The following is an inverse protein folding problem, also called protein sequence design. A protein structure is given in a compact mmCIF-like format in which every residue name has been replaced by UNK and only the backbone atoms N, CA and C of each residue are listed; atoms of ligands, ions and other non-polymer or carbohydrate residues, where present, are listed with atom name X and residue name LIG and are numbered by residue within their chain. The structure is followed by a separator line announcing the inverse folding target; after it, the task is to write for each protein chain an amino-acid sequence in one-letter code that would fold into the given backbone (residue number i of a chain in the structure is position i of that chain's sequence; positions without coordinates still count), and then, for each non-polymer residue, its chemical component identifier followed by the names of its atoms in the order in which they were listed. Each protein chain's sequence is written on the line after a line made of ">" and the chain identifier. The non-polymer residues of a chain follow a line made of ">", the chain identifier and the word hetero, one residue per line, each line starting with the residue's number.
data_IF_640446057451
#
_entry.id   IF_640446057451
#
_cell.length_a   1.000
_cell.length_b   1.000
_cell.length_c   1.000
_cell.angle_alpha   90.00
_cell.angle_beta   90.00
_cell.angle_gamma   90.00
#
_symmetry.space_group_name_H-M   'P 1'
#
loop_
_entity.id
_entity.type
_entity.pdbx_description
1 polymer ?
#
# COMPACT_ATOMS: atom_id res chain seq x y z
N UNK A 1 -8.36 21.80 -8.39
CA UNK A 1 -7.59 22.23 -7.57
C UNK A 1 -6.41 21.47 -7.80
N UNK A 2 -5.64 21.95 -8.24
CA UNK A 2 -4.08 20.68 -8.61
C UNK A 2 -3.75 20.04 -7.49
N UNK A 3 -3.85 18.81 -6.99
CA UNK A 3 -3.03 18.91 -5.75
C UNK A 3 -2.10 18.54 -6.09
N UNK A 4 -0.89 19.55 -5.66
CA UNK A 4 0.80 19.93 -5.55
C UNK A 4 1.21 18.56 -4.70
N UNK A 5 1.00 17.16 -5.58
CA UNK A 5 1.46 15.91 -5.49
C UNK A 5 3.47 16.44 -5.42
N UNK A 6 3.36 16.28 -3.93
CA UNK A 6 5.04 16.92 -4.06
C UNK A 6 5.58 15.20 -4.55
N UNK A 7 7.05 14.77 -4.88
CA UNK A 7 8.05 13.72 -5.43
C UNK A 7 9.05 14.00 -4.04
N UNK A 8 9.19 13.14 -2.98
CA UNK A 8 10.56 13.16 -2.62
C UNK A 8 11.57 11.40 -2.43
N UNK A 9 12.69 11.38 -1.69
CA UNK A 9 13.36 10.65 -1.38
C UNK A 9 13.14 9.97 0.13
N UNK A 10 12.69 8.50 -0.23
CA UNK A 10 11.81 8.10 1.41
C UNK A 10 13.01 6.79 1.62
N UNK A 11 13.08 6.26 2.76
CA UNK A 11 13.54 5.18 2.77
C UNK A 11 12.79 4.28 4.00
N UNK A 12 12.28 3.09 3.22
CA UNK A 12 11.72 1.81 3.67
C UNK A 12 12.09 1.53 4.95
N UNK A 13 11.42 1.56 6.07
CA UNK A 13 12.19 1.28 7.42
C UNK A 13 11.69 -0.27 7.98
N UNK A 14 10.10 -0.23 7.43
CA UNK A 14 9.39 -2.10 7.86
C UNK A 14 8.37 -2.05 6.91
N UNK A 15 8.10 -3.76 7.16
CA UNK A 15 7.05 -3.92 6.21
C UNK A 15 5.80 -4.59 7.31
N UNK A 16 4.60 -4.02 7.68
CA UNK A 16 3.82 -5.05 8.23
C UNK A 16 2.50 -5.67 7.93
N UNK A 17 2.18 -6.89 8.15
CA UNK A 17 0.83 -6.87 8.11
C UNK A 17 -0.30 -7.26 9.25
N UNK A 18 -1.66 -6.40 9.11
CA UNK A 18 -2.13 -6.32 10.03
C UNK A 18 -3.55 -6.90 10.51
N UNK A 19 -3.23 -7.65 11.51
CA UNK A 19 -4.79 -8.63 11.88
C UNK A 19 -5.49 -7.55 12.09
N UNK A 20 -6.76 -7.22 11.68
CA UNK A 20 -8.26 -6.26 12.09
C UNK A 20 -9.09 -7.60 12.66
N UNK A 21 -8.79 -7.45 14.38
CA UNK A 21 -9.44 -7.95 15.01
C UNK A 21 -10.78 -7.39 15.59
N UNK A 22 -11.46 -6.71 15.02
CA UNK A 22 -12.68 -5.81 16.01
C UNK A 22 -13.48 -7.05 16.11
N UNK A 23 -13.92 -7.45 17.97
CA UNK A 23 -14.92 -8.22 18.04
C UNK A 23 -16.38 -7.95 17.21
N UNK A 24 -16.71 -6.70 16.75
CA UNK A 24 -17.81 -6.36 15.98
C UNK A 24 -17.58 -6.85 14.67
N UNK A 25 -16.54 -6.34 14.14
CA UNK A 25 -16.22 -7.03 12.79
C UNK A 25 -16.36 -8.51 12.29
N UNK A 26 -15.42 -9.08 13.11
CA UNK A 26 -15.16 -10.36 13.42
C UNK A 26 -16.59 -11.35 13.90
N UNK A 27 -16.88 -10.79 14.81
CA UNK A 27 -18.55 -11.28 14.96
C UNK A 27 -19.64 -11.53 13.07
N UNK A 28 -19.60 -9.79 13.04
CA UNK A 28 -20.41 -9.95 11.64
C UNK A 28 -19.99 -10.72 10.23
N UNK A 29 -18.44 -11.14 10.24
CA UNK A 29 -18.10 -11.75 8.83
C UNK A 29 -17.39 -13.18 9.41
N UNK A 30 -17.19 -13.32 10.41
CA UNK A 30 -17.28 -15.30 10.88
C UNK A 30 -15.34 -15.22 10.90
N UNK A 31 -14.63 -14.13 10.18
CA UNK A 31 -13.25 -14.35 9.96
C UNK A 31 -12.28 -12.90 10.08
N UNK A 32 -11.47 -12.68 11.05
CA UNK A 32 -10.53 -11.79 11.27
C UNK A 32 -10.08 -10.66 9.72
N UNK A 33 -9.73 -9.77 9.48
CA UNK A 33 -9.72 -9.24 8.23
C UNK A 33 -8.56 -8.66 8.41
N UNK A 34 -7.42 -8.68 7.29
CA UNK A 34 -6.20 -8.09 7.37
C UNK A 34 -6.00 -7.16 6.05
N UNK A 35 -4.89 -6.47 6.60
CA UNK A 35 -4.49 -5.44 6.00
C UNK A 35 -2.94 -5.53 5.77
N UNK A 36 -1.95 -4.29 5.09
CA UNK A 36 -0.42 -4.11 5.17
C UNK A 36 0.22 -2.95 4.86
N UNK A 37 0.90 -2.51 5.57
CA UNK A 37 1.68 -1.06 5.64
C UNK A 37 2.74 -1.36 5.19
N UNK A 38 3.25 -0.05 4.77
CA UNK A 38 5.04 0.22 4.77
C UNK A 38 4.83 1.41 5.34
N UNK A 39 5.90 0.70 6.57
CA UNK A 39 6.71 2.70 7.24
C UNK A 39 7.84 2.88 6.24
N UNK A 40 7.73 4.35 6.32
CA UNK A 40 8.74 5.16 5.21
C UNK A 40 9.25 6.07 6.02
N UNK A 41 10.57 6.73 6.19
CA UNK A 41 10.96 7.70 6.87
C UNK A 41 11.52 8.74 5.21
N UNK A 42 10.88 9.56 5.57
CA UNK A 42 11.25 10.99 4.44
C UNK A 42 11.84 12.29 4.99
N UNK A 43 12.93 12.36 4.73
CA UNK A 43 13.65 13.36 5.46
C UNK A 43 13.72 12.89 7.29
N UNK A 44 13.36 13.67 8.30
CA UNK A 44 12.93 13.62 9.48
C UNK A 44 11.47 13.12 9.59
N UNK A 45 10.21 12.68 8.88
CA UNK A 45 8.93 12.05 9.04
C UNK A 45 9.47 10.68 8.83
N UNK A 46 8.54 9.89 10.04
CA UNK A 46 8.01 8.63 9.79
C UNK A 46 6.31 8.49 9.37
N UNK A 47 6.41 7.90 8.17
CA UNK A 47 5.22 7.92 7.34
C UNK A 47 4.59 6.55 6.85
N UNK A 48 3.24 6.60 6.91
CA UNK A 48 2.62 5.19 6.49
C UNK A 48 2.12 5.53 5.05
N UNK A 49 2.33 4.47 4.25
CA UNK A 49 1.64 4.09 3.23
C UNK A 49 0.73 2.68 3.06
N UNK A 50 -0.37 2.67 2.54
CA UNK A 50 -1.04 1.67 2.59
C UNK A 50 -1.88 1.73 4.53
N UNK A 51 -2.19 0.72 4.69
CA UNK A 51 -2.60 0.14 5.88
C UNK A 51 -4.72 0.01 6.15
N UNK A 52 -4.99 -0.32 7.62
CA UNK A 52 -5.94 -0.71 7.35
C UNK A 52 -6.80 0.32 7.16
N UNK A 53 -6.54 1.69 7.27
CA UNK A 53 -7.74 3.39 6.67
C UNK A 53 -7.71 3.21 5.01
N UNK A 54 -6.89 2.02 4.69
CA UNK A 54 -7.24 2.38 3.00
C UNK A 54 -7.94 1.06 2.84
N UNK A 55 -7.70 0.04 2.73
CA UNK A 55 -7.97 -1.51 2.49
C UNK A 55 -7.80 -2.56 3.69
N UNK A 56 -8.93 -3.52 3.01
CA UNK A 56 -8.59 -4.37 3.96
C UNK A 56 -8.65 -5.96 2.92
N UNK A 57 -8.40 -6.86 3.12
CA UNK A 57 -8.75 -8.52 2.51
C UNK A 57 -9.58 -9.60 3.74
N UNK A 58 -11.16 -9.81 3.29
CA UNK A 58 -11.54 -11.20 4.58
C UNK A 58 -10.45 -12.11 4.20
N UNK A 59 -9.90 -13.08 4.45
CA UNK A 59 -9.64 -14.37 4.37
C UNK A 59 -10.94 -15.39 3.64
N UNK A 60 -10.73 -16.38 2.84
CA UNK A 60 -11.64 -16.88 2.12
C UNK A 60 -12.64 -16.79 2.08
N UNK A 61 -13.23 -15.35 1.82
CA UNK A 61 -13.64 -14.73 0.99
C UNK A 61 -13.76 -14.99 -0.85
N UNK A 62 -15.09 -15.08 -1.31
CA UNK A 62 -14.76 -14.80 -2.46
C UNK A 62 -14.67 -13.04 -3.02
N UNK A 63 -14.44 -12.15 -2.23
CA UNK A 63 -13.93 -10.58 -2.38
C UNK A 63 -12.52 -10.97 -2.83
N UNK A 64 -12.30 -9.61 -2.99
CA UNK A 64 -10.65 -9.66 -4.08
C UNK A 64 -9.88 -9.59 -2.23
N UNK A 65 -8.73 -10.19 -3.16
CA UNK A 65 -7.50 -10.12 -1.83
C UNK A 65 -6.67 -8.99 -2.62
N UNK A 66 -7.05 -7.79 -1.93
CA UNK A 66 -6.35 -6.26 -1.83
C UNK A 66 -5.01 -6.63 -0.80
N UNK A 67 -4.78 -7.21 -0.34
CA UNK A 67 -3.59 -7.65 0.52
C UNK A 67 -2.35 -8.28 -0.32
N UNK A 68 -2.96 -9.66 -1.12
CA UNK A 68 -1.73 -9.79 -2.05
C UNK A 68 -1.23 -8.91 -2.88
N UNK A 69 -2.80 -8.64 -3.45
CA UNK A 69 -2.06 -7.51 -4.54
C UNK A 69 -1.44 -6.55 -4.16
N UNK A 70 -1.25 -5.41 -2.91
CA UNK A 70 -0.40 -4.37 -2.18
C UNK A 70 0.71 -5.20 -2.06
N UNK A 71 1.08 -6.24 -1.74
CA UNK A 71 2.61 -6.65 -1.38
C UNK A 71 3.03 -6.74 -2.65
N UNK A 72 2.67 -7.47 -3.41
CA UNK A 72 2.89 -7.75 -5.07
C UNK A 72 3.51 -6.48 -5.98
N UNK A 73 2.72 -5.78 -5.50
CA UNK A 73 2.83 -3.85 -6.55
C UNK A 73 3.97 -3.34 -5.46
N UNK A 74 3.95 -3.43 -4.21
CA UNK A 74 5.08 -3.04 -3.72
C UNK A 74 6.57 -3.37 -4.13
N UNK A 75 6.03 -4.76 -4.35
CA UNK A 75 7.60 -5.75 -4.92
C UNK A 75 7.71 -4.97 -6.13
N UNK A 76 6.86 -5.13 -7.31
CA UNK A 76 6.79 -4.73 -8.47
C UNK A 76 7.31 -3.03 -8.60
N UNK A 77 6.95 -2.25 -7.76
CA UNK A 77 7.23 -0.63 -7.41
C UNK A 77 8.38 -0.65 -7.34
N UNK A 78 9.05 -1.55 -5.82
CA UNK A 78 10.60 -1.10 -5.55
C UNK A 78 11.33 -2.23 -6.58
N UNK A 79 10.57 -2.82 -7.02
CA UNK A 79 11.39 -4.03 -7.84
C UNK A 79 12.94 -4.61 -6.83
N UNK A 80 11.62 -5.77 -5.59
CA UNK A 80 12.23 -6.73 -4.89
C UNK A 80 11.38 -7.80 -4.97
N UNK A 81 11.95 -9.00 -4.55
CA UNK A 81 10.79 -10.44 -4.14
C UNK A 81 10.87 -10.70 -2.99
N UNK A 82 10.58 -9.90 -1.71
CA UNK A 82 10.93 -9.99 -0.62
C UNK A 82 10.60 -8.87 0.19
N UNK A 83 9.82 -9.31 1.60
CA UNK A 83 9.66 -7.99 2.44
C UNK A 83 10.79 -7.30 2.89
N UNK A 84 12.01 -8.49 3.23
CA UNK A 84 13.06 -8.34 4.05
C UNK A 84 14.43 -7.28 2.70
N UNK A 85 14.08 -7.67 1.46
CA UNK A 85 14.61 -6.70 0.74
C UNK A 85 14.41 -5.47 0.69
N UNK A 86 13.02 -5.07 0.72
CA UNK A 86 12.71 -3.57 0.74
C UNK A 86 13.39 -2.64 2.11
N UNK A 87 13.68 -3.56 3.11
CA UNK A 87 14.07 -2.62 4.61
C UNK A 87 15.20 -1.89 4.25
N UNK A 88 15.60 -1.17 4.15
CA UNK A 88 16.77 0.16 3.86
C UNK A 88 16.66 0.62 2.73
N UNK A 89 15.66 0.19 1.87
CA UNK A 89 15.43 0.74 0.20
C UNK A 89 15.09 1.78 0.07
N UNK A 90 15.71 2.90 -0.34
CA UNK A 90 15.91 4.22 -1.06
C UNK A 90 14.24 4.23 -2.25
N UNK A 91 13.42 4.59 -1.83
CA UNK A 91 12.30 5.35 -2.81
C UNK A 91 12.28 6.16 -3.34
N UNK A 92 11.30 6.42 -3.96
CA UNK A 92 10.84 7.82 -4.69
C UNK A 92 9.50 7.82 -3.99
N UNK A 93 8.51 8.26 -3.26
CA UNK A 93 7.50 8.37 -2.45
C UNK A 93 6.83 9.85 -3.10
N UNK A 94 5.52 9.80 -3.48
CA UNK A 94 4.36 10.67 -4.10
C UNK A 94 3.73 11.39 -2.59
N UNK A 95 4.04 12.67 -2.12
CA UNK A 95 2.79 13.26 -0.77
C UNK A 95 1.78 14.09 -1.35
N UNK A 96 1.05 13.69 -0.64
CA UNK A 96 -0.41 14.54 -0.99
C UNK A 96 -0.90 15.09 0.83
N UNK A 97 -1.43 16.36 0.79
CA UNK A 97 -1.70 16.42 2.29
C UNK A 97 -1.09 15.60 3.36
N UNK A 98 0.20 15.53 3.35
CA UNK A 98 1.23 14.83 4.13
C UNK A 98 1.06 13.30 4.34
N UNK A 99 0.21 12.85 3.68
CA UNK A 99 0.62 11.00 3.39
C UNK A 99 1.00 10.51 2.19
N UNK A 100 1.78 9.46 2.35
CA UNK A 100 2.09 8.52 1.34
C UNK A 100 1.05 8.44 0.20
N UNK A 101 0.75 8.86 -0.78
CA UNK A 101 -0.46 8.19 -2.14
C UNK A 101 0.21 7.50 -2.84
N UNK A 102 1.30 7.20 -3.24
CA UNK A 102 2.35 6.66 -4.21
C UNK A 102 3.89 5.81 -3.87
N UNK A 103 3.98 5.66 -4.56
CA UNK A 103 5.62 5.10 -4.49
C UNK A 103 5.81 4.65 -5.86
N UNK A 104 7.66 4.46 -5.60
CA UNK A 104 7.85 3.88 -6.88
C UNK A 104 9.74 3.73 -6.72
N UNK A 105 10.15 3.00 -7.55
CA UNK A 105 11.86 2.96 -7.54
C UNK A 105 12.75 4.19 -7.87
N UNK A 106 13.81 4.06 -7.83
CA UNK A 106 14.14 5.30 -7.97
C UNK A 106 14.66 5.19 -9.39
N UNK A 107 14.60 4.14 -10.12
CA UNK A 107 15.29 3.86 -11.20
C UNK A 107 14.08 4.27 -12.47
N UNK A 108 12.71 4.40 -12.31
CA UNK A 108 11.81 5.12 -13.11
C UNK A 108 10.45 5.60 -12.43
N UNK A 109 9.42 6.36 -13.23
CA UNK A 109 8.39 6.98 -12.05
C UNK A 109 7.06 6.23 -12.60
N UNK A 110 7.35 5.39 -12.54
CA UNK A 110 5.91 4.04 -12.73
C UNK A 110 5.72 4.18 -11.00
N UNK A 111 4.20 4.66 -10.78
CA UNK A 111 4.56 4.64 -9.34
C UNK A 111 2.97 3.83 -9.44
N UNK A 112 3.15 3.13 -8.11
CA UNK A 112 1.80 2.81 -7.93
C UNK A 112 0.83 3.03 -7.02
N UNK A 113 -0.46 3.16 -7.02
CA UNK A 113 -1.48 4.42 -6.39
C UNK A 113 -2.22 3.63 -5.81
N UNK A 114 -2.52 2.95 -4.87
CA UNK A 114 -3.07 1.41 -4.09
C UNK A 114 -4.68 2.35 -4.07
N UNK A 115 -5.09 3.35 -3.76
CA UNK A 115 -6.53 4.01 -3.80
C UNK A 115 -7.13 3.71 -4.79
N UNK A 116 -6.01 4.93 -6.23
CA UNK A 116 -6.66 4.86 -7.56
C UNK A 116 -6.80 3.48 -8.15
N UNK A 117 -5.88 2.06 -7.72
CA UNK A 117 -5.79 1.02 -8.47
C UNK A 117 -7.06 0.04 -7.85
N UNK A 118 -7.34 0.44 -6.11
CA UNK A 118 -8.45 -0.52 -5.97
C UNK A 118 -9.80 -0.29 -6.28
N UNK A 119 -10.12 1.04 -6.32
CA UNK A 119 -10.91 1.82 -6.98
C UNK A 119 -11.55 0.82 -8.18
N UNK A 120 -10.56 0.75 -9.10
CA UNK A 120 -10.95 0.47 -10.26
C UNK A 120 -11.36 -1.00 -10.13
N UNK A 121 -10.54 -1.62 -9.61
CA UNK A 121 -11.00 -3.18 -9.30
C UNK A 121 -12.18 -3.28 -8.55
N UNK A 122 -12.60 -2.46 -7.72
CA UNK A 122 -14.16 -2.96 -7.10
C UNK A 122 -14.86 -2.38 -8.58
N UNK A 123 -14.71 -1.47 -8.98
CA UNK A 123 -15.26 -0.95 -10.21
C UNK A 123 -15.43 -2.17 -11.60
N UNK A 124 -14.57 -3.50 -11.34
CA UNK A 124 -14.78 -4.13 -12.85
C UNK A 124 -13.88 -3.45 -13.94
N UNK A 125 -13.46 -2.53 -13.65
CA UNK A 125 -12.21 -1.37 -14.21
C UNK A 125 -11.35 -2.41 -14.54
N UNK A 126 -11.25 -3.59 -14.96
CA UNK A 126 -9.38 -3.80 -15.12
C UNK A 126 -8.91 -2.93 -16.02
N UNK A 127 -7.82 -2.08 -16.14
CA UNK A 127 -6.71 -1.75 -17.03
C UNK A 127 -6.15 -2.42 -17.73
N UNK A 128 -7.04 -2.61 -19.40
CA UNK A 128 -6.30 -3.42 -20.21
C UNK A 128 -5.03 -2.28 -20.34
N UNK A 129 -3.88 -3.12 -20.20
CA UNK A 129 -2.64 -2.74 -20.92
C UNK A 129 -1.93 -3.90 -21.96
#
# INVERSE_FOLDING_TARGET
>A
MESNALTQIGEIIDFEIHLLDDSLLTAALGTPALSASMEVKVGDEYLIFGGPQLFCSMPNSDSSDFVGLFIVKCFQAVRVHTTREMEGSLIKVKLADGKIVGISSLENDNFFYPVGEFEKLEKGEDSDD
#
